data_IF_668688970347
#
_entry.id   IF_668688970347
#
_cell.length_a   1.000
_cell.length_b   1.000
_cell.length_c   1.000
_cell.angle_alpha   90.00
_cell.angle_beta   90.00
_cell.angle_gamma   90.00
#
_symmetry.space_group_name_H-M   'P 1'
#
loop_
_entity.id
_entity.type
_entity.pdbx_description
1 polymer ?
#
# COMPACT_ATOMS: atom_id res chain seq x y z
N UNK A 1 60.83 28.63 2.12
CA UNK A 1 59.31 28.48 1.35
C UNK A 1 58.98 27.43 2.08
N UNK A 2 58.00 27.68 2.43
CA UNK A 2 56.40 26.79 2.32
C UNK A 2 56.20 25.63 1.99
N UNK A 3 55.36 24.79 2.85
CA UNK A 3 54.26 24.70 3.40
C UNK A 3 53.53 23.25 4.12
N UNK A 4 53.42 23.77 5.38
CA UNK A 4 52.61 22.80 6.67
C UNK A 4 51.33 22.76 5.76
N UNK A 5 51.09 21.59 5.49
CA UNK A 5 49.63 20.89 5.44
C UNK A 5 48.90 20.53 6.30
N UNK A 6 48.36 21.07 7.94
CA UNK A 6 48.05 20.42 9.17
C UNK A 6 46.54 20.09 8.75
N UNK A 7 45.96 19.10 8.38
CA UNK A 7 44.50 18.67 8.24
C UNK A 7 43.85 18.72 9.73
N UNK A 8 43.36 19.72 10.02
CA UNK A 8 42.67 19.23 11.60
C UNK A 8 41.27 18.32 11.00
N UNK A 9 41.40 16.84 12.34
CA UNK A 9 40.84 16.50 12.55
C UNK A 9 39.18 16.78 13.10
N UNK A 10 38.50 16.43 12.50
CA UNK A 10 37.04 16.79 13.27
C UNK A 10 36.55 15.06 13.46
N UNK A 11 36.07 15.27 15.31
CA UNK A 11 35.74 13.46 15.31
C UNK A 11 33.99 13.20 14.86
N UNK A 12 34.68 12.43 13.85
CA UNK A 12 33.15 11.43 13.60
C UNK A 12 32.61 10.78 14.68
N UNK A 13 31.51 11.25 15.53
CA UNK A 13 30.88 9.99 15.74
C UNK A 13 29.42 11.02 16.34
N UNK A 14 28.44 11.22 15.21
CA UNK A 14 27.28 11.61 16.50
C UNK A 14 26.34 10.24 16.60
N UNK A 15 25.89 10.74 17.89
CA UNK A 15 25.47 9.07 18.97
C UNK A 15 24.38 8.79 18.10
N UNK A 16 24.36 7.58 17.35
CA UNK A 16 22.84 7.15 17.57
C UNK A 16 21.76 7.35 18.58
N UNK A 17 20.78 8.07 17.84
CA UNK A 17 19.63 8.63 18.73
C UNK A 17 18.74 7.26 18.18
N UNK A 18 19.31 6.27 18.94
CA UNK A 18 18.09 5.13 20.02
C UNK A 18 17.00 5.03 19.02
N UNK A 19 16.62 3.80 18.25
CA UNK A 19 15.40 3.74 18.50
C UNK A 19 14.79 2.46 19.34
N UNK A 20 15.72 1.72 20.04
CA UNK A 20 16.12 1.52 21.20
C UNK A 20 14.74 2.13 22.23
N UNK A 21 14.41 3.08 22.10
CA UNK A 21 14.49 4.00 23.84
C UNK A 21 12.93 4.31 23.15
N UNK A 22 12.19 4.32 21.50
CA UNK A 22 10.94 4.54 21.72
C UNK A 22 10.04 3.31 22.58
N UNK A 23 10.71 1.74 22.75
CA UNK A 23 10.22 1.02 23.40
C UNK A 23 10.43 0.93 24.85
N UNK A 24 11.27 1.47 25.17
CA UNK A 24 11.81 1.76 26.58
C UNK A 24 10.47 2.77 27.30
N UNK A 25 9.94 3.35 26.81
CA UNK A 25 8.96 4.11 27.29
C UNK A 25 7.84 3.64 28.09
N UNK A 26 7.13 2.17 27.67
CA UNK A 26 6.56 1.20 28.25
C UNK A 26 6.85 0.79 29.54
N UNK A 27 6.54 0.94 30.60
CA UNK A 27 6.81 0.11 32.04
C UNK A 27 6.58 -1.09 32.09
N UNK A 28 8.23 -1.65 32.36
CA UNK A 28 8.64 -2.69 32.40
C UNK A 28 7.44 -4.09 33.16
N UNK A 29 6.85 -3.43 33.95
CA UNK A 29 5.99 -4.36 34.56
C UNK A 29 4.55 -4.28 33.98
N UNK A 30 3.87 -3.40 32.99
CA UNK A 30 2.64 -3.36 32.44
C UNK A 30 2.50 -4.79 30.99
N UNK A 31 3.52 -4.99 30.61
CA UNK A 31 3.60 -5.84 29.35
C UNK A 31 4.10 -7.17 29.53
N UNK A 32 3.67 -8.48 29.42
CA UNK A 32 3.94 -9.63 29.22
C UNK A 32 5.67 -9.77 28.76
N UNK A 33 6.49 -10.22 29.03
CA UNK A 33 7.79 -10.78 28.72
C UNK A 33 7.76 -11.39 27.58
N UNK A 34 6.79 -12.17 26.86
CA UNK A 34 6.17 -12.86 25.42
C UNK A 34 5.82 -11.71 24.23
N UNK A 35 5.12 -10.80 24.90
CA UNK A 35 4.28 -9.47 24.27
C UNK A 35 6.03 -8.62 23.99
N UNK A 36 6.74 -8.33 24.73
CA UNK A 36 8.31 -7.32 24.50
C UNK A 36 9.23 -8.48 23.59
N UNK A 37 9.18 -9.72 23.44
CA UNK A 37 9.87 -10.45 22.06
C UNK A 37 9.23 -10.57 20.88
N UNK A 38 8.12 -10.60 21.41
CA UNK A 38 6.75 -10.47 20.19
C UNK A 38 7.36 -9.60 19.06
N UNK A 39 6.96 -8.00 20.29
CA UNK A 39 7.30 -6.38 19.53
C UNK A 39 8.74 -6.15 19.04
N UNK A 40 9.64 -6.85 20.09
CA UNK A 40 10.96 -6.60 19.09
C UNK A 40 11.16 -7.78 18.01
N UNK A 41 10.88 -8.78 18.20
CA UNK A 41 10.88 -9.70 16.90
C UNK A 41 10.46 -9.22 15.38
N UNK A 42 8.89 -8.29 15.43
CA UNK A 42 8.53 -7.55 14.37
C UNK A 42 8.49 -6.48 14.09
N UNK A 43 8.40 -5.61 15.21
CA UNK A 43 9.03 -4.44 14.85
C UNK A 43 10.25 -3.41 14.59
N UNK A 44 11.58 -4.35 15.13
CA UNK A 44 12.60 -3.81 15.28
C UNK A 44 13.50 -4.40 14.62
N UNK A 45 14.62 -3.56 14.12
CA UNK A 45 15.47 -4.22 12.67
C UNK A 45 16.60 -4.75 13.21
N UNK A 46 17.23 -5.52 12.29
CA UNK A 46 18.92 -5.78 12.72
C UNK A 46 19.08 -4.75 11.44
N UNK A 47 20.20 -3.68 11.48
CA UNK A 47 20.17 -2.46 10.67
C UNK A 47 21.02 -3.22 9.02
N UNK A 48 20.68 -2.42 8.04
CA UNK A 48 21.23 -2.25 6.76
C UNK A 48 20.80 -1.23 6.47
N UNK A 49 21.14 -0.02 6.48
CA UNK A 49 20.96 1.61 5.76
C UNK A 49 20.76 1.58 4.47
N UNK A 50 19.31 2.40 4.11
CA UNK A 50 18.99 2.88 2.69
C UNK A 50 19.25 4.45 2.81
N UNK A 51 19.35 4.64 1.98
CA UNK A 51 19.84 6.57 1.74
C UNK A 51 18.33 6.80 1.35
N UNK A 52 18.05 8.28 1.90
CA UNK A 52 16.49 8.71 1.46
C UNK A 52 17.36 10.04 0.32
N UNK A 53 16.39 10.56 -0.86
CA UNK A 53 16.48 11.52 -1.43
C UNK A 53 16.32 12.42 -1.00
N UNK A 54 16.28 14.21 -1.44
CA UNK A 54 15.71 15.06 -0.71
C UNK A 54 13.96 15.47 -0.90
N UNK A 55 13.23 16.04 -0.09
CA UNK A 55 11.94 15.91 -0.21
C UNK A 55 11.83 17.09 -1.00
N UNK A 56 10.50 17.66 -2.28
CA UNK A 56 10.60 18.62 -2.49
C UNK A 56 8.91 18.97 -1.70
N UNK A 57 8.83 20.15 -1.57
CA UNK A 57 7.47 20.68 -0.83
C UNK A 57 6.30 20.69 -1.79
N UNK A 58 5.47 19.60 -0.62
CA UNK A 58 3.85 20.17 -2.08
C UNK A 58 3.20 21.47 -2.02
N UNK A 59 3.21 22.03 -3.26
CA UNK A 59 2.65 23.76 -3.57
C UNK A 59 0.65 22.84 -3.21
N UNK A 60 0.26 23.92 -2.71
CA UNK A 60 -1.35 24.21 -2.78
C UNK A 60 -1.72 24.00 -4.23
N UNK A 61 -2.74 23.74 -4.58
CA UNK A 61 -2.97 23.39 -5.82
C UNK A 61 -4.51 23.24 -6.43
N UNK A 62 -4.61 24.93 -7.20
CA UNK A 62 -6.29 25.69 -7.44
C UNK A 62 -7.06 25.21 -6.68
N UNK A 63 -7.71 25.88 -6.07
CA UNK A 63 -9.37 25.38 -5.94
C UNK A 63 -10.57 24.75 -6.75
N UNK A 64 -9.92 24.64 -8.05
CA UNK A 64 -10.47 24.00 -9.03
C UNK A 64 -10.76 22.71 -9.05
N UNK A 65 -10.12 21.99 -8.13
CA UNK A 65 -9.99 20.20 -7.65
C UNK A 65 -10.95 20.12 -6.49
N UNK A 66 -11.47 21.43 -5.58
CA UNK A 66 -12.29 21.33 -4.62
C UNK A 66 -13.93 21.06 -5.13
N UNK A 67 -13.87 22.02 -6.48
CA UNK A 67 -14.87 21.64 -7.11
C UNK A 67 -15.42 21.04 -7.96
N UNK A 68 -14.25 20.06 -8.42
CA UNK A 68 -14.13 18.20 -8.91
C UNK A 68 -15.03 17.46 -7.88
N UNK A 69 -14.28 17.83 -7.20
CA UNK A 69 -14.59 16.29 -5.55
C UNK A 69 -16.20 16.36 -5.47
N UNK A 70 -16.81 17.95 -5.39
CA UNK A 70 -18.22 17.88 -4.62
C UNK A 70 -19.25 17.73 -5.98
N UNK A 71 -18.81 17.44 -7.13
CA UNK A 71 -19.45 17.68 -8.64
C UNK A 71 -19.37 15.92 -8.96
N UNK A 72 -18.60 15.26 -8.72
CA UNK A 72 -18.01 13.68 -8.94
C UNK A 72 -18.72 13.42 -8.36
N UNK A 73 -18.85 12.79 -7.07
CA UNK A 73 -19.88 12.08 -6.24
C UNK A 73 -21.39 11.85 -7.15
N UNK A 74 -21.68 12.39 -7.33
CA UNK A 74 -23.16 12.68 -7.64
C UNK A 74 -23.29 12.06 -9.06
N UNK A 75 -21.97 12.46 -9.89
CA UNK A 75 -22.60 12.97 -11.42
C UNK A 75 -21.97 11.39 -12.32
N UNK A 76 -20.95 10.52 -11.93
CA UNK A 76 -20.97 9.13 -11.95
C UNK A 76 -22.15 8.43 -12.10
N UNK A 77 -22.96 8.45 -11.13
CA UNK A 77 -23.98 7.39 -10.89
C UNK A 77 -25.09 7.79 -11.86
N UNK A 78 -25.07 8.38 -12.58
CA UNK A 78 -26.30 9.13 -13.44
C UNK A 78 -26.35 8.54 -14.64
N UNK A 79 -25.18 8.43 -15.38
CA UNK A 79 -24.80 8.00 -16.63
C UNK A 79 -23.76 7.30 -17.34
N UNK A 80 -23.57 6.20 -17.17
CA UNK A 80 -23.14 5.55 -18.48
C UNK A 80 -23.77 4.08 -18.39
N UNK A 81 -24.89 3.92 -18.96
CA UNK A 81 -25.33 2.46 -19.42
C UNK A 81 -24.72 2.18 -20.25
N UNK A 82 -23.21 0.90 -19.93
CA UNK A 82 -22.77 0.51 -21.41
C UNK A 82 -23.01 -0.80 -20.82
N UNK A 83 -22.80 -1.65 -22.27
CA UNK A 83 -22.97 -3.11 -21.80
C UNK A 83 -21.60 -3.49 -21.75
N UNK A 84 -20.44 -2.64 -21.64
CA UNK A 84 -18.67 -3.21 -21.26
C UNK A 84 -18.19 -3.08 -20.35
N UNK A 85 -19.30 -2.52 -19.42
CA UNK A 85 -19.08 -2.98 -17.80
C UNK A 85 -19.34 -3.91 -17.07
N UNK A 86 -18.34 -4.57 -16.38
CA UNK A 86 -18.37 -6.02 -15.52
C UNK A 86 -19.72 -5.80 -15.03
N UNK A 87 -20.55 -7.30 -14.52
CA UNK A 87 -21.95 -7.59 -14.22
C UNK A 87 -21.42 -7.67 -12.84
N UNK A 88 -22.20 -7.25 -11.63
CA UNK A 88 -22.21 -7.47 -10.76
C UNK A 88 -23.25 -8.21 -9.89
N UNK A 89 -23.20 -9.33 -9.02
CA UNK A 89 -24.56 -10.64 -8.79
C UNK A 89 -25.32 -8.83 -7.59
N UNK A 90 -26.52 -9.20 -7.57
CA UNK A 90 -27.32 -8.24 -6.52
C UNK A 90 -27.23 -8.30 -5.32
N UNK A 91 -26.49 -8.81 -4.65
CA UNK A 91 -25.99 -9.32 -3.30
C UNK A 91 -24.77 -8.67 -3.32
N UNK A 92 -23.67 -8.78 -3.77
CA UNK A 92 -22.50 -7.94 -4.20
C UNK A 92 -22.94 -6.33 -3.79
N UNK A 93 -23.89 -6.05 -4.99
CA UNK A 93 -24.50 -4.55 -5.30
C UNK A 93 -24.96 -4.19 -3.80
N UNK A 94 -26.34 -4.88 -2.75
CA UNK A 94 -26.53 -4.82 -1.89
C UNK A 94 -25.53 -4.55 -0.76
N UNK A 95 -24.30 -5.15 -0.53
CA UNK A 95 -23.29 -4.49 0.63
C UNK A 95 -22.25 -3.84 -0.10
N UNK A 96 -22.21 -3.96 -1.59
CA UNK A 96 -21.28 -2.18 -1.89
C UNK A 96 -21.90 -1.13 -1.72
N UNK A 97 -23.37 -0.70 -1.05
CA UNK A 97 -23.89 -0.01 -0.89
C UNK A 97 -23.19 1.27 0.40
N UNK A 98 -22.56 0.00 1.72
CA UNK A 98 -21.99 0.61 2.43
C UNK A 98 -20.12 0.99 2.44
N UNK A 99 -19.90 0.25 1.01
CA UNK A 99 -18.45 0.89 1.40
C UNK A 99 -18.24 1.98 1.98
N UNK A 100 -18.49 3.31 1.85
CA UNK A 100 -17.75 4.59 2.18
C UNK A 100 -18.31 4.47 4.20
N UNK A 101 -18.20 3.58 4.46
CA UNK A 101 -18.76 3.45 5.64
C UNK A 101 -17.82 2.68 6.75
N UNK A 102 -17.36 3.19 7.96
CA UNK A 102 -15.94 2.45 8.78
C UNK A 102 -16.19 0.76 9.26
N UNK A 103 -17.81 0.89 8.68
CA UNK A 103 -18.11 -0.70 9.63
C UNK A 103 -18.60 -1.00 8.47
N UNK A 104 -17.80 -1.14 7.32
CA UNK A 104 -18.14 -2.25 6.18
C UNK A 104 -17.71 -3.44 6.53
N UNK A 105 -18.30 -4.41 6.11
CA UNK A 105 -18.77 -6.10 6.47
C UNK A 105 -18.09 -6.42 5.08
N UNK A 106 -16.13 -6.88 5.09
CA UNK A 106 -15.57 -7.62 4.02
C UNK A 106 -16.03 -9.07 4.48
N UNK A 107 -16.84 -9.19 5.34
CA UNK A 107 -16.82 -10.75 4.87
C UNK A 107 -18.32 -11.17 4.73
N UNK A 108 -19.46 -10.09 4.67
CA UNK A 108 -20.07 -10.16 4.50
C UNK A 108 -20.52 -10.20 2.52
N UNK A 109 -18.99 -9.22 2.31
CA UNK A 109 -18.30 -8.84 0.64
C UNK A 109 -18.00 -10.22 0.21
N UNK A 110 -17.00 -11.25 1.23
CA UNK A 110 -16.81 -12.35 0.47
C UNK A 110 -17.43 -12.96 0.55
N UNK A 111 -18.96 -13.39 1.26
CA UNK A 111 -20.07 -14.01 1.09
C UNK A 111 -20.66 -13.88 -0.04
N UNK A 112 -20.90 -12.92 -0.75
CA UNK A 112 -21.73 -11.78 -1.44
C UNK A 112 -21.04 -12.60 -2.73
N UNK A 113 -19.56 -12.37 -2.82
CA UNK A 113 -18.15 -12.57 -3.88
C UNK A 113 -18.15 -13.38 -4.28
N UNK A 114 -18.84 -14.81 -3.56
CA UNK A 114 -18.53 -16.64 -3.65
C UNK A 114 -16.97 -15.93 -3.54
N UNK A 115 -16.27 -15.95 -2.44
CA UNK A 115 -15.16 -15.86 -2.34
C UNK A 115 -14.30 -15.25 -3.19
N UNK A 116 -14.71 -14.23 -3.89
CA UNK A 116 -13.79 -12.81 -4.30
C UNK A 116 -14.06 -11.92 -4.41
N UNK A 117 -13.90 -11.11 -2.88
CA UNK A 117 -13.86 -9.82 -2.50
C UNK A 117 -13.03 -8.67 -3.54
N UNK A 118 -12.00 -9.16 -3.49
CA UNK A 118 -11.12 -8.61 -4.39
C UNK A 118 -11.56 -8.17 -5.75
N UNK A 119 -12.18 -9.12 -6.52
CA UNK A 119 -12.79 -8.55 -7.79
C UNK A 119 -13.58 -7.46 -7.98
N UNK A 120 -14.52 -7.72 -7.18
CA UNK A 120 -15.88 -6.57 -7.29
C UNK A 120 -15.49 -5.43 -6.53
N UNK A 121 -14.74 -5.82 -5.40
CA UNK A 121 -14.13 -4.12 -4.45
C UNK A 121 -12.92 -3.10 -5.23
N UNK A 122 -12.22 -4.10 -5.78
CA UNK A 122 -11.18 -3.48 -6.68
C UNK A 122 -12.07 -2.86 -7.82
N UNK A 123 -12.90 -3.55 -8.62
CA UNK A 123 -13.32 -3.20 -9.82
C UNK A 123 -14.05 -1.55 -9.58
N UNK A 124 -14.89 -1.81 -8.32
CA UNK A 124 -15.79 -1.07 -7.76
C UNK A 124 -14.93 0.22 -7.30
N UNK A 125 -13.99 0.29 -6.60
CA UNK A 125 -13.17 1.78 -6.24
C UNK A 125 -12.34 2.16 -6.93
N UNK A 126 -12.07 1.22 -8.39
CA UNK A 126 -11.36 2.22 -9.32
C UNK A 126 -12.21 2.67 -10.46
N UNK A 127 -13.23 1.93 -10.51
CA UNK A 127 -14.86 3.06 -11.24
C UNK A 127 -14.85 3.89 -10.49
N UNK A 128 -15.27 4.28 -9.50
CA UNK A 128 -15.85 4.72 -8.57
C UNK A 128 -14.41 6.10 -8.56
N UNK A 129 -13.74 6.15 -8.51
CA UNK A 129 -12.98 7.22 -8.77
C UNK A 129 -12.15 7.84 -10.53
N UNK A 130 -12.53 7.25 -11.17
CA UNK A 130 -12.81 7.70 -12.65
C UNK A 130 -11.85 6.94 -13.22
N UNK A 131 -10.96 6.00 -12.30
CA UNK A 131 -9.48 5.47 -13.04
C UNK A 131 -9.43 4.82 -14.62
N UNK A 132 -10.31 3.69 -14.65
CA UNK A 132 -10.82 3.11 -15.65
C UNK A 132 -10.95 4.32 -16.86
N UNK A 133 -11.85 4.95 -16.65
CA UNK A 133 -12.03 6.23 -17.89
C UNK A 133 -10.85 6.91 -18.12
N UNK A 134 -10.18 7.70 -17.08
CA UNK A 134 -9.35 8.55 -17.64
C UNK A 134 -7.83 7.81 -17.78
N UNK A 135 -7.23 6.78 -17.40
CA UNK A 135 -6.24 5.93 -17.82
C UNK A 135 -6.36 4.76 -18.86
N UNK A 136 -7.80 4.83 -18.98
CA UNK A 136 -8.53 4.51 -20.36
C UNK A 136 -7.97 2.97 -20.33
N UNK A 137 -8.21 1.99 -19.00
CA UNK A 137 -7.92 0.96 -18.78
C UNK A 137 -9.70 0.27 -19.46
N UNK A 138 -9.14 -1.16 -20.12
CA UNK A 138 -9.75 -1.64 -20.54
C UNK A 138 -10.80 -2.72 -19.72
N UNK A 139 -11.51 -2.77 -19.41
CA UNK A 139 -12.39 -3.30 -17.98
C UNK A 139 -12.27 -4.86 -18.55
N UNK A 140 -12.21 -5.09 -19.27
CA UNK A 140 -11.69 -6.89 -19.51
C UNK A 140 -10.48 -7.16 -19.17
N UNK A 141 -9.65 -6.45 -19.12
CA UNK A 141 -8.15 -7.02 -18.46
C UNK A 141 -7.81 -6.55 -17.39
N UNK A 142 -9.01 -5.39 -16.85
CA UNK A 142 -8.94 -5.13 -15.13
C UNK A 142 -9.53 -6.64 -14.75
N UNK A 143 -10.65 -7.26 -15.24
CA UNK A 143 -11.56 -8.16 -14.86
C UNK A 143 -10.47 -9.04 -14.41
N UNK A 144 -9.74 -9.49 -15.63
CA UNK A 144 -8.40 -10.83 -15.66
C UNK A 144 -7.45 -10.63 -14.69
N UNK A 145 -6.92 -8.63 -14.69
CA UNK A 145 -5.80 -8.69 -13.48
C UNK A 145 -6.51 -8.99 -12.11
N UNK A 146 -7.93 -8.72 -11.42
CA UNK A 146 -8.24 -8.98 -10.49
C UNK A 146 -8.37 -10.16 -10.08
N UNK A 147 -9.09 -10.86 -11.10
CA UNK A 147 -8.62 -12.43 -11.12
C UNK A 147 -7.00 -13.58 -10.56
N UNK A 148 -6.63 -12.55 -11.53
CA UNK A 148 -5.26 -13.24 -10.88
C UNK A 148 -4.74 -12.70 -9.79
N UNK A 149 -5.12 -11.72 -9.04
CA UNK A 149 -4.93 -11.01 -7.28
C UNK A 149 -5.28 -12.08 -7.11
N UNK A 150 -6.57 -12.44 -7.04
CA UNK A 150 -7.79 -13.06 -6.20
C UNK A 150 -6.65 -14.71 -5.85
N UNK A 151 -6.76 -15.34 -6.92
CA UNK A 151 -5.90 -16.34 -7.18
C UNK A 151 -4.44 -16.67 -6.46
N UNK A 152 -3.61 -15.80 -6.88
CA UNK A 152 -1.98 -15.48 -5.86
C UNK A 152 -2.73 -15.44 -4.43
N UNK A 153 -3.40 -14.64 -3.82
CA UNK A 153 -3.95 -14.72 -2.31
C UNK A 153 -4.31 -15.94 -1.81
N UNK A 154 -5.30 -16.79 -2.89
CA UNK A 154 -5.48 -17.97 -2.43
C UNK A 154 -4.25 -19.26 -2.22
N UNK A 155 -3.28 -18.71 -3.09
CA UNK A 155 -2.51 -20.04 -3.62
C UNK A 155 -1.98 -20.72 -1.77
N UNK A 156 -1.72 -19.94 -0.69
CA UNK A 156 -1.12 -20.60 0.48
C UNK A 156 -2.16 -20.95 0.98
N UNK A 157 -3.41 -20.85 0.96
CA UNK A 157 -4.64 -21.06 2.16
C UNK A 157 -4.77 -20.36 3.06
N UNK A 158 -4.00 -19.55 3.27
CA UNK A 158 -3.60 -18.37 4.93
C UNK A 158 -5.14 -18.16 5.74
N UNK A 159 -4.55 -17.93 6.72
CA UNK A 159 -6.04 -17.74 7.42
C UNK A 159 -6.28 -16.37 8.11
N UNK A 160 -5.40 -15.76 7.22
CA UNK A 160 -5.05 -14.05 7.28
C UNK A 160 -4.68 -13.36 6.31
N UNK A 161 -3.42 -13.63 5.74
CA UNK A 161 -3.04 -12.68 4.33
C UNK A 161 -3.62 -13.38 3.96
N UNK A 162 -4.97 -13.05 3.27
CA UNK A 162 -5.59 -13.72 2.10
C UNK A 162 -6.66 -12.73 1.05
N UNK A 163 -7.05 -12.91 1.03
CA UNK A 163 -7.64 -11.74 -0.15
C UNK A 163 -8.80 -11.09 0.48
N UNK A 164 -9.60 -11.61 1.71
CA UNK A 164 -10.22 -10.69 2.30
C UNK A 164 -9.37 -9.84 3.27
N UNK A 165 -8.31 -9.96 3.48
CA UNK A 165 -7.30 -8.79 3.97
C UNK A 165 -7.21 -7.81 3.49
N UNK A 166 -6.87 -8.21 2.20
CA UNK A 166 -6.61 -7.64 1.21
C UNK A 166 -7.26 -6.36 0.91
N UNK A 167 -9.22 -6.77 0.25
CA UNK A 167 -10.00 -6.13 0.47
C UNK A 167 -10.34 -5.35 1.39
N UNK A 168 -10.16 -5.42 2.44
CA UNK A 168 -10.12 -4.70 3.69
C UNK A 168 -9.38 -3.96 4.26
N UNK A 169 -7.88 -3.90 3.76
CA UNK A 169 -6.67 -2.53 3.67
C UNK A 169 -7.52 -1.89 2.47
N UNK A 170 -8.18 -2.30 1.10
CA UNK A 170 -8.52 -1.37 0.25
C UNK A 170 -9.11 -0.48 0.64
N UNK A 171 -10.35 -1.07 1.24
CA UNK A 171 -11.95 -0.74 1.94
C UNK A 171 -11.24 0.24 2.80
N UNK A 172 -10.36 0.15 3.69
CA UNK A 172 -9.86 1.40 4.89
C UNK A 172 -9.16 2.29 4.30
N UNK A 173 -8.77 2.12 3.24
CA UNK A 173 -7.60 3.09 2.53
C UNK A 173 -8.58 3.83 2.21
N UNK A 174 -9.61 3.37 0.74
CA UNK A 174 -10.61 4.51 0.37
C UNK A 174 -11.00 5.05 1.62
N UNK A 175 -12.23 4.60 2.71
CA UNK A 175 -12.42 5.21 3.82
C UNK A 175 -12.03 6.32 4.35
N UNK A 176 -10.45 6.05 4.51
CA UNK A 176 -9.42 7.43 4.76
C UNK A 176 -9.72 8.44 3.77
N UNK A 177 -9.36 7.70 2.06
CA UNK A 177 -9.46 8.70 1.19
C UNK A 177 -10.52 9.99 1.30
N UNK A 178 -12.00 8.84 1.13
CA UNK A 178 -12.79 10.16 1.38
C UNK A 178 -13.31 10.70 2.51
N UNK A 179 -13.09 10.44 3.80
CA UNK A 179 -14.05 10.29 4.99
C UNK A 179 -13.07 12.04 5.46
N UNK A 180 -11.54 11.90 5.13
CA UNK A 180 -10.85 13.06 5.92
C UNK A 180 -10.95 13.67 4.77
N UNK A 181 -10.41 13.33 3.80
CA UNK A 181 -11.17 14.50 2.48
C UNK A 181 -9.46 14.43 1.62
N UNK A 182 -8.51 13.45 2.06
CA UNK A 182 -6.99 13.52 1.35
C UNK A 182 -7.14 13.42 -0.36
N UNK A 183 -8.44 12.85 -0.83
CA UNK A 183 -8.25 12.66 -1.60
C UNK A 183 -8.38 13.87 -2.77
N UNK A 184 -8.84 14.94 -2.00
CA UNK A 184 -8.81 16.48 -2.24
C UNK A 184 -7.23 16.69 -2.80
N UNK A 185 -5.90 16.09 -2.22
CA UNK A 185 -5.14 16.52 -2.00
C UNK A 185 -4.07 15.97 -3.10
N UNK A 186 -4.41 14.66 -3.45
CA UNK A 186 -4.02 13.35 -4.10
C UNK A 186 -4.41 13.99 -6.22
N UNK A 187 -2.94 13.35 -6.78
CA UNK A 187 -3.54 13.24 -8.21
C UNK A 187 -4.58 12.04 -8.53
N UNK A 188 -5.13 11.87 -9.48
CA UNK A 188 -5.78 10.85 -9.88
C UNK A 188 -4.79 9.23 -9.88
N UNK A 189 -3.44 9.61 -10.43
CA UNK A 189 -2.36 9.04 -10.32
C UNK A 189 -2.08 8.23 -8.88
N UNK A 190 -1.73 9.08 -8.08
CA UNK A 190 -1.57 8.84 -6.60
C UNK A 190 -2.21 8.25 -6.25
N UNK A 191 -4.04 8.48 -6.48
CA UNK A 191 -5.01 8.13 -6.07
C UNK A 191 -4.55 5.98 -6.51
N UNK A 192 -4.26 6.48 -7.57
CA UNK A 192 -4.52 4.79 -8.77
C UNK A 192 -3.59 4.04 -8.04
N UNK A 193 -2.17 4.40 -7.55
CA UNK A 193 -1.12 3.53 -7.21
C UNK A 193 -1.50 3.46 -5.92
N UNK A 194 -2.08 4.37 -4.99
CA UNK A 194 -2.51 4.17 -3.81
C UNK A 194 -3.45 3.21 -3.62
N UNK A 195 -4.83 2.54 -4.07
CA UNK A 195 -5.76 1.56 -4.02
C UNK A 195 -4.88 0.23 -4.76
N UNK A 196 -4.12 0.42 -5.89
CA UNK A 196 -3.52 -0.70 -6.29
C UNK A 196 -2.23 -1.20 -5.32
N UNK A 197 -1.50 -0.27 -4.49
CA UNK A 197 -0.83 -0.81 -3.47
C UNK A 197 -1.27 -1.56 -2.33
N UNK A 198 -2.64 -0.76 -1.89
CA UNK A 198 -3.70 -1.82 -1.21
C UNK A 198 -3.73 -3.17 -1.28
N UNK A 199 -4.17 -3.29 -2.73
CA UNK A 199 -4.80 -4.73 -3.17
C UNK A 199 -3.82 -5.49 -3.18
N UNK A 200 -2.43 -5.29 -3.77
CA UNK A 200 -1.07 -6.02 -3.76
C UNK A 200 -0.67 -6.28 -2.39
N UNK A 201 -0.79 -5.38 -1.41
CA UNK A 201 0.48 -5.21 -0.81
C UNK A 201 0.73 -6.97 0.36
N UNK A 202 0.00 -7.60 -0.21
CA UNK A 202 0.17 -9.10 0.57
C UNK A 202 0.20 -10.15 -0.35
N UNK A 203 0.86 -9.84 -1.74
CA UNK A 203 -0.10 -10.76 -2.69
C UNK A 203 1.25 -11.73 -3.32
N UNK A 204 0.37 -12.94 -2.99
CA UNK A 204 0.99 -14.25 -2.75
C UNK A 204 2.08 -14.61 -1.36
N UNK A 205 1.55 -13.89 -0.17
CA UNK A 205 1.97 -14.50 1.02
C UNK A 205 1.80 -15.62 1.79
N UNK A 206 3.17 -16.31 2.20
CA UNK A 206 3.14 -17.49 2.83
C UNK A 206 2.91 -17.74 3.66
N UNK A 207 1.40 -16.95 4.48
CA UNK A 207 1.31 -17.46 6.08
C UNK A 207 2.07 -17.07 6.86
N UNK A 208 3.67 -17.08 6.47
CA UNK A 208 5.00 -17.21 7.28
C UNK A 208 5.43 -15.59 7.45
N UNK A 209 6.68 -15.37 9.07
CA UNK A 209 7.04 -14.15 8.65
C UNK A 209 8.53 -13.89 8.13
N UNK A 210 8.45 -12.73 7.59
CA UNK A 210 10.07 -12.15 7.16
C UNK A 210 10.90 -13.11 7.95
N UNK A 211 10.93 -13.18 9.24
CA UNK A 211 11.90 -13.94 10.24
C UNK A 211 11.81 -15.25 10.24
N UNK A 212 10.86 -15.66 9.93
CA UNK A 212 11.13 -17.48 9.20
C UNK A 212 11.42 -17.75 8.36
N UNK A 213 11.03 -16.91 6.97
CA UNK A 213 12.05 -17.13 5.80
C UNK A 213 13.50 -16.81 5.91
N UNK A 214 14.20 -15.91 6.65
CA UNK A 214 15.49 -15.57 6.85
C UNK A 214 16.58 -17.06 7.67
N UNK A 215 15.80 -17.25 8.74
CA UNK A 215 15.97 -18.40 9.91
C UNK A 215 15.88 -19.49 9.20
N UNK A 216 15.02 -20.06 8.34
CA UNK A 216 15.07 -21.56 7.16
C UNK A 216 15.47 -21.26 6.20
N UNK A 217 16.57 -19.95 6.14
CA UNK A 217 17.01 -19.87 4.68
C UNK A 217 16.47 -20.47 3.38
N UNK A 218 14.98 -19.93 3.50
CA UNK A 218 13.85 -19.72 2.26
C UNK A 218 14.87 -19.32 0.59
N UNK A 219 14.58 -19.87 -0.28
CA UNK A 219 14.40 -19.06 -1.76
C UNK A 219 14.26 -17.43 -1.72
N UNK A 220 13.25 -17.55 -1.20
CA UNK A 220 12.98 -15.83 -1.19
C UNK A 220 13.54 -15.31 -0.60
N UNK A 221 13.99 -15.57 0.73
CA UNK A 221 15.05 -14.72 1.31
C UNK A 221 16.29 -14.48 0.62
N UNK A 222 17.02 -15.79 0.26
CA UNK A 222 17.86 -15.87 -0.64
C UNK A 222 18.14 -14.42 -1.89
N UNK A 223 16.93 -14.54 -2.21
CA UNK A 223 16.60 -13.19 -3.28
C UNK A 223 16.74 -12.42 -3.25
N UNK A 224 16.62 -11.88 -2.17
CA UNK A 224 15.79 -10.33 -1.73
C UNK A 224 16.92 -10.27 -0.39
N UNK A 225 17.98 -11.09 0.10
CA UNK A 225 19.45 -11.13 0.75
C UNK A 225 18.64 -10.84 2.28
N UNK A 226 17.83 -11.28 3.07
CA UNK A 226 16.90 -11.24 4.23
C UNK A 226 16.38 -9.68 4.05
N UNK A 227 16.60 -9.02 3.28
CA UNK A 227 15.36 -7.30 3.61
C UNK A 227 14.41 -7.31 3.12
N UNK A 228 13.14 -6.82 3.95
CA UNK A 228 11.93 -7.04 3.21
C UNK A 228 10.97 -7.86 2.69
N UNK A 229 11.57 -8.84 3.14
CA UNK A 229 11.38 -10.50 2.47
C UNK A 229 10.44 -10.56 1.19
N UNK A 230 9.15 -10.64 2.27
CA UNK A 230 8.17 -10.16 1.76
C UNK A 230 7.34 -9.42 0.92
N UNK A 231 7.74 -7.94 1.22
CA UNK A 231 6.76 -7.34 0.32
C UNK A 231 7.93 -7.09 -0.47
N UNK A 232 8.76 -7.18 -0.93
CA UNK A 232 9.93 -7.15 -2.39
C UNK A 232 9.19 -8.48 -2.97
N UNK A 233 8.34 -9.46 -2.69
CA UNK A 233 8.00 -10.60 -3.15
C UNK A 233 6.07 -9.81 -3.73
N UNK A 234 6.10 -9.44 -2.91
CA UNK A 234 4.43 -8.94 -3.21
C UNK A 234 4.55 -7.84 -4.41
N UNK A 235 5.47 -7.09 -4.58
CA UNK A 235 6.01 -5.90 -5.38
C UNK A 235 6.45 -6.98 -7.02
N UNK A 236 7.49 -7.30 -6.28
CA UNK A 236 8.27 -8.14 -7.64
C UNK A 236 7.02 -9.11 -8.19
N UNK A 237 5.72 -9.83 -7.43
CA UNK A 237 4.80 -10.75 -8.23
C UNK A 237 3.71 -10.10 -8.52
N UNK A 238 3.32 -9.16 -8.01
CA UNK A 238 2.16 -8.55 -8.63
C UNK A 238 2.50 -7.61 -10.18
N UNK A 239 4.03 -6.79 -10.34
CA UNK A 239 4.45 -6.80 -10.93
C UNK A 239 4.71 -7.31 -12.22
N UNK A 240 4.50 -8.33 -12.17
CA UNK A 240 5.29 -9.57 -12.86
C UNK A 240 3.38 -10.11 -13.52
N UNK A 241 2.79 -10.06 -13.08
CA UNK A 241 1.29 -10.40 -13.22
C UNK A 241 0.70 -8.60 -14.14
N UNK A 242 0.71 -7.63 -14.36
CA UNK A 242 0.67 -6.73 -14.89
C UNK A 242 1.80 -6.17 -15.80
N UNK A 243 2.42 -7.46 -16.33
CA UNK A 243 3.50 -7.48 -17.62
C UNK A 243 2.93 -8.19 -18.48
N UNK A 244 1.81 -8.82 -18.08
CA UNK A 244 0.95 -10.16 -18.93
C UNK A 244 0.20 -9.09 -19.85
N UNK A 245 -0.11 -9.05 -20.82
CA UNK A 245 -1.05 -8.28 -21.76
C UNK A 245 -2.18 -8.52 -21.31
N UNK A 246 -2.65 -9.60 -21.30
CA UNK A 246 -4.04 -9.50 -20.13
C UNK A 246 -4.49 -9.40 -19.23
N UNK A 247 -3.50 -9.01 -18.66
CA UNK A 247 -3.10 -8.59 -16.74
C UNK A 247 -3.07 -6.90 -16.79
N UNK A 248 -2.50 -6.35 -18.46
CA UNK A 248 -1.75 -4.58 -18.01
C UNK A 248 -2.66 -3.79 -18.01
N UNK A 249 -3.33 -3.41 -16.85
CA UNK A 249 -4.19 -2.32 -16.54
C UNK A 249 -3.22 -1.04 -17.20
N UNK A 250 -2.09 -0.87 -16.51
CA UNK A 250 -1.34 -0.04 -17.33
C UNK A 250 -0.89 0.51 -18.66
N UNK A 251 -1.11 -0.30 -19.62
CA UNK A 251 -0.80 -0.41 -20.64
C UNK A 251 -0.92 1.07 -21.70
N UNK A 252 -1.67 1.50 -21.38
CA UNK A 252 -2.36 3.23 -21.68
C UNK A 252 -1.30 4.38 -20.98
N UNK A 253 -0.57 4.46 -19.80
CA UNK A 253 -0.01 5.42 -19.28
C UNK A 253 1.45 5.42 -19.56
N UNK A 254 1.34 6.94 -19.88
CA UNK A 254 2.70 6.91 -20.63
C UNK A 254 3.90 6.34 -19.58
N UNK A 255 5.00 6.78 -20.18
CA UNK A 255 6.13 6.17 -19.81
C UNK A 255 7.01 7.30 -18.37
N UNK A 256 6.34 8.40 -18.40
CA UNK A 256 6.48 9.22 -16.99
C UNK A 256 5.73 8.63 -15.67
N UNK A 257 4.04 8.54 -16.70
CA UNK A 257 3.00 7.74 -15.64
C UNK A 257 3.60 7.12 -15.06
N UNK A 258 3.83 6.13 -15.92
CA UNK A 258 4.22 4.13 -15.41
C UNK A 258 5.84 4.49 -14.61
N UNK A 259 6.73 5.27 -14.50
CA UNK A 259 7.76 5.03 -13.61
C UNK A 259 7.06 5.89 -12.20
N UNK A 260 6.28 7.15 -12.27
CA UNK A 260 5.64 7.40 -11.17
C UNK A 260 4.92 6.24 -10.25
N UNK A 261 3.83 6.08 -10.65
CA UNK A 261 2.97 5.52 -10.50
C UNK A 261 3.86 3.83 -9.77
N UNK A 262 5.13 3.60 -10.37
CA UNK A 262 5.89 2.16 -10.08
C UNK A 262 6.44 2.78 -8.95
N UNK A 263 7.07 3.94 -9.08
CA UNK A 263 7.15 4.28 -7.38
C UNK A 263 6.83 4.86 -6.78
N UNK A 264 5.43 4.87 -6.24
CA UNK A 264 4.52 5.04 -5.74
C UNK A 264 3.97 3.90 -5.16
N UNK A 265 3.68 2.79 -5.88
CA UNK A 265 3.12 1.35 -5.85
C UNK A 265 4.53 0.64 -4.51
N UNK A 266 5.53 1.34 -5.15
CA UNK A 266 6.95 0.32 -4.28
C UNK A 266 7.68 0.93 -2.85
N UNK A 267 7.21 1.88 -2.83
CA UNK A 267 7.57 2.94 -1.75
C UNK A 267 6.44 2.59 -0.99
N UNK A 268 5.29 2.58 -1.10
CA UNK A 268 3.85 2.07 0.04
C UNK A 268 4.06 0.44 0.20
N UNK A 269 3.73 -0.12 -0.59
CA UNK A 269 4.13 -1.29 0.08
C UNK A 269 5.57 -2.20 0.46
N UNK A 270 6.63 -1.34 0.09
CA UNK A 270 7.95 -1.63 1.10
C UNK A 270 7.37 -1.10 2.90
N UNK A 271 6.84 0.03 2.62
CA UNK A 271 6.23 0.74 4.05
C UNK A 271 4.86 -0.16 4.70
N UNK A 272 4.78 -1.02 4.24
CA UNK A 272 4.10 -1.84 4.83
C UNK A 272 4.82 -3.35 5.92
N UNK A 273 6.33 -3.21 5.72
CA UNK A 273 7.31 -3.76 6.26
C UNK A 273 6.98 -3.30 7.97
N UNK A 274 7.10 -4.02 8.84
CA UNK A 274 6.44 -3.93 10.36
C UNK A 274 7.45 -3.06 11.04
N UNK A 275 8.44 -3.85 10.33
CA UNK A 275 10.22 -3.20 11.04
C UNK A 275 10.31 -1.83 10.79
N UNK A 276 9.45 -1.00 9.91
CA UNK A 276 9.70 -0.15 9.05
C UNK A 276 8.75 1.04 10.32
N UNK A 277 7.67 0.05 11.13
CA UNK A 277 6.72 0.87 11.87
C UNK A 277 7.09 2.09 13.00
N UNK A 278 8.15 2.08 13.89
CA UNK A 278 8.82 3.12 14.79
C UNK A 278 9.21 4.81 13.80
N UNK A 279 10.19 3.83 12.76
CA UNK A 279 10.56 4.78 12.03
C UNK A 279 9.50 5.73 11.03
N UNK A 280 8.19 5.24 10.63
CA UNK A 280 6.95 5.74 10.44
C UNK A 280 6.63 7.07 11.19
N UNK A 281 6.04 6.19 12.17
CA UNK A 281 5.41 7.16 13.54
C UNK A 281 6.12 8.24 13.96
N UNK A 282 7.83 8.23 14.21
CA UNK A 282 8.83 9.07 14.39
C UNK A 282 8.45 10.41 13.28
N UNK A 283 8.72 9.92 11.87
CA UNK A 283 8.55 10.73 10.70
C UNK A 283 7.46 11.26 10.68
N UNK A 284 6.34 10.77 11.15
CA UNK A 284 4.91 11.72 11.12
C UNK A 284 4.59 12.36 12.49
N UNK A 285 5.12 12.03 13.41
CA UNK A 285 5.28 13.32 14.92
C UNK A 285 5.99 14.40 14.74
N UNK A 286 7.01 14.08 13.50
CA UNK A 286 8.34 15.25 12.98
C UNK A 286 7.58 16.32 11.84
N UNK A 287 6.60 15.92 11.49
CA UNK A 287 6.03 16.05 10.26
C UNK A 287 4.74 17.40 10.91
N UNK A 288 3.87 16.25 12.11
CA UNK A 288 2.97 17.54 12.76
C UNK A 288 3.73 18.74 13.44
N UNK A 289 4.43 18.56 14.47
CA UNK A 289 5.19 18.95 14.84
C UNK A 289 6.00 20.45 14.16
N UNK A 290 6.78 19.76 13.51
CA UNK A 290 6.95 21.23 12.06
C UNK A 290 6.07 21.80 11.75
N UNK A 291 4.62 21.99 11.62
CA UNK A 291 3.79 22.48 11.32
C UNK A 291 3.27 23.64 12.46
N UNK A 292 3.78 24.06 13.77
CA UNK A 292 4.06 25.21 14.51
C UNK A 292 5.29 26.02 14.16
#
# INVERSE_FOLDING_TARGET
MSSRCAHSFLPAHRRLADEDDELSEVQPDAVPPEVREWLASTFTRQLATQRRRPDEKPKFRSVAHAIRAGIFVDRIYRRVSNAALMQFPPEVVRVLKTLDDWSFDVFALNEAASGQPIKYLGYDLLNRYGIIHKFKVPPTVLETLLGRIEEGYSRHKNPYHNNLHAADVAQGVHYMLCQTGLMNWLTDLEIFATLLAAIVHDYEHTGTTNNFHVMSGSDTALLYNDRAVLENHHISAAFRALREDECNILQNLSREEFREFRTLVIDMVLATDMSFHFQQLKNMRNLLTLAE
#
